data_IF_710342728421
#
_entry.id   IF_710342728421
#
_cell.length_a   1.000
_cell.length_b   1.000
_cell.length_c   1.000
_cell.angle_alpha   90.00
_cell.angle_beta   90.00
_cell.angle_gamma   90.00
#
_symmetry.space_group_name_H-M   'P 1'
#
loop_
_entity.id
_entity.type
_entity.pdbx_description
1 polymer ?
#
# COMPACT_ATOMS: atom_id res chain seq x y z
N UNK A 1 40.30 -41.69 -30.91
CA UNK A 1 39.85 -41.09 -29.71
C UNK A 1 39.08 -40.13 -30.42
N UNK A 2 37.50 -40.09 -31.23
CA UNK A 2 36.69 -38.80 -32.30
C UNK A 2 36.64 -37.93 -31.30
N UNK A 3 36.60 -36.93 -32.27
CA UNK A 3 35.87 -35.62 -31.68
C UNK A 3 34.18 -35.60 -31.08
N UNK A 4 33.70 -36.49 -31.32
CA UNK A 4 32.71 -37.10 -30.68
C UNK A 4 32.23 -37.44 -29.50
N UNK A 5 33.30 -37.96 -28.46
CA UNK A 5 33.36 -37.95 -27.24
C UNK A 5 32.69 -36.37 -26.22
N UNK A 6 33.88 -35.49 -26.89
CA UNK A 6 33.81 -34.05 -26.09
C UNK A 6 32.46 -33.22 -26.59
N UNK A 7 31.58 -33.37 -27.50
CA UNK A 7 29.99 -33.00 -28.05
C UNK A 7 29.51 -33.60 -26.82
N UNK A 8 29.67 -34.70 -26.09
CA UNK A 8 28.49 -35.24 -25.61
C UNK A 8 28.88 -34.50 -24.02
N UNK A 9 29.86 -34.25 -23.88
CA UNK A 9 30.17 -33.90 -22.17
C UNK A 9 29.78 -32.48 -22.11
N UNK A 10 29.67 -31.68 -22.97
CA UNK A 10 29.42 -30.10 -23.23
C UNK A 10 27.85 -30.42 -22.78
N UNK A 11 27.13 -31.25 -23.62
CA UNK A 11 25.54 -31.36 -23.43
C UNK A 11 25.08 -31.65 -22.48
N UNK A 12 25.78 -32.32 -21.32
CA UNK A 12 25.81 -32.78 -20.01
C UNK A 12 25.49 -32.00 -18.77
N UNK A 13 26.00 -30.54 -19.06
CA UNK A 13 26.73 -29.56 -17.93
C UNK A 13 25.52 -28.38 -18.03
N UNK A 14 24.00 -28.72 -18.89
CA UNK A 14 23.34 -27.57 -18.81
C UNK A 14 21.57 -27.87 -18.21
N UNK A 15 21.81 -28.93 -17.12
CA UNK A 15 20.82 -29.37 -16.44
C UNK A 15 21.22 -28.57 -14.71
N UNK A 16 20.72 -27.56 -14.74
CA UNK A 16 20.76 -27.31 -13.45
C UNK A 16 20.61 -25.62 -12.33
N UNK A 17 20.23 -25.10 -13.94
CA UNK A 17 19.97 -23.58 -13.37
C UNK A 17 18.83 -22.90 -14.47
N UNK A 18 17.26 -23.47 -14.36
CA UNK A 18 16.21 -22.74 -14.54
C UNK A 18 16.31 -21.81 -13.79
N UNK A 19 16.91 -20.44 -14.45
CA UNK A 19 16.62 -19.28 -14.10
C UNK A 19 14.91 -19.14 -13.98
N UNK A 20 14.22 -19.04 -13.10
CA UNK A 20 12.88 -18.98 -12.24
C UNK A 20 12.20 -17.68 -13.73
N UNK A 21 12.49 -17.59 -14.73
CA UNK A 21 12.19 -16.72 -15.77
C UNK A 21 11.15 -15.43 -15.28
N UNK A 22 10.86 -14.36 -14.97
CA UNK A 22 10.50 -13.09 -14.29
C UNK A 22 9.45 -13.03 -16.01
N UNK A 23 8.11 -13.58 -15.11
CA UNK A 23 6.86 -12.86 -15.92
C UNK A 23 6.98 -11.83 -16.13
N UNK A 24 7.08 -11.32 -17.59
CA UNK A 24 6.90 -9.72 -18.27
C UNK A 24 5.09 -9.64 -17.89
N UNK A 25 4.66 -8.62 -17.79
CA UNK A 25 3.47 -7.84 -18.67
C UNK A 25 3.16 -8.17 -20.19
N UNK A 26 4.68 -8.18 -20.75
CA UNK A 26 4.55 -7.96 -22.14
C UNK A 26 4.28 -9.59 -22.98
N UNK A 27 4.34 -10.17 -21.82
CA UNK A 27 4.65 -12.17 -22.50
C UNK A 27 3.19 -12.21 -23.12
N UNK A 28 3.06 -13.58 -23.75
CA UNK A 28 1.75 -14.07 -23.81
C UNK A 28 1.37 -14.75 -23.06
N UNK A 29 0.00 -14.39 -21.81
CA UNK A 29 -0.24 -14.88 -21.28
C UNK A 29 -1.06 -16.27 -21.50
N UNK A 30 -0.84 -17.55 -20.51
CA UNK A 30 -1.55 -18.81 -20.39
C UNK A 30 -1.94 -19.12 -19.21
N UNK A 31 -2.94 -19.15 -18.90
CA UNK A 31 -4.12 -19.65 -18.06
C UNK A 31 -2.95 -19.82 -16.59
N UNK A 32 -2.23 -21.13 -16.78
CA UNK A 32 -0.87 -21.23 -15.62
C UNK A 32 -0.36 -19.37 -15.14
N UNK A 33 0.42 -19.25 -16.25
CA UNK A 33 1.37 -17.90 -15.89
C UNK A 33 0.20 -16.88 -15.53
N UNK A 34 -0.72 -16.51 -16.18
CA UNK A 34 -1.46 -15.51 -15.43
C UNK A 34 -2.54 -15.93 -14.21
N UNK A 35 -2.51 -16.94 -13.56
CA UNK A 35 -2.80 -17.49 -12.23
C UNK A 35 -1.32 -17.28 -11.59
N UNK A 36 -0.21 -17.66 -11.62
CA UNK A 36 0.74 -17.78 -10.70
C UNK A 36 1.50 -15.97 -10.42
N UNK A 37 1.14 -14.87 -11.54
CA UNK A 37 1.14 -13.78 -11.47
C UNK A 37 0.05 -13.06 -10.26
N UNK A 38 -1.18 -13.53 -10.54
CA UNK A 38 -2.43 -12.56 -9.67
C UNK A 38 -2.18 -13.54 -8.05
N UNK A 39 -1.70 -14.71 -7.92
CA UNK A 39 -2.03 -15.41 -6.79
C UNK A 39 -1.63 -14.89 -5.79
N UNK A 40 -0.14 -14.00 -5.63
CA UNK A 40 0.13 -12.59 -4.92
C UNK A 40 -0.92 -12.09 -4.42
N UNK A 41 -1.59 -11.39 -5.60
CA UNK A 41 -2.23 -10.39 -5.16
C UNK A 41 -3.97 -10.61 -4.34
N UNK A 42 -4.05 -12.36 -4.53
CA UNK A 42 -5.37 -12.81 -4.50
C UNK A 42 -4.95 -13.21 -2.67
N UNK A 43 -3.55 -13.70 -2.32
CA UNK A 43 -3.31 -14.22 -0.86
C UNK A 43 -3.20 -13.00 -0.46
N UNK A 44 -2.90 -11.74 -0.71
CA UNK A 44 -2.49 -10.34 -0.16
C UNK A 44 -4.25 -10.00 0.52
N UNK A 45 -4.71 -10.19 -0.64
CA UNK A 45 -6.72 -9.72 -0.24
C UNK A 45 -7.21 -10.47 0.45
N UNK A 46 -6.92 -12.08 0.92
CA UNK A 46 -7.16 -12.66 1.90
C UNK A 46 -6.51 -12.73 2.99
N UNK A 47 -5.08 -12.30 3.22
CA UNK A 47 -4.30 -11.90 4.43
C UNK A 47 -5.11 -10.46 4.66
N UNK A 48 -5.47 -9.70 4.12
CA UNK A 48 -6.02 -8.21 4.49
C UNK A 48 -7.21 -8.40 5.24
N UNK A 49 -8.02 -9.49 4.82
CA UNK A 49 -9.12 -9.24 5.18
C UNK A 49 -9.30 -10.36 6.82
N UNK A 50 -8.19 -11.34 6.96
CA UNK A 50 -8.05 -11.77 8.17
C UNK A 50 -7.37 -10.96 9.05
N UNK A 51 -6.50 -10.38 8.99
CA UNK A 51 -6.05 -9.21 9.64
C UNK A 51 -7.22 -7.77 10.34
N UNK A 52 -7.79 -7.66 9.22
CA UNK A 52 -8.97 -6.38 9.87
C UNK A 52 -10.45 -6.98 11.06
N UNK A 53 -10.49 -8.79 10.42
CA UNK A 53 -11.40 -9.48 11.36
C UNK A 53 -10.04 -9.33 12.90
N UNK A 54 -9.00 -9.68 12.96
CA UNK A 54 -8.64 -9.53 13.99
C UNK A 54 -8.08 -8.67 14.86
N UNK A 55 -8.02 -7.11 14.11
CA UNK A 55 -7.77 -6.18 14.79
C UNK A 55 -9.33 -5.66 15.22
N UNK A 56 -10.43 -6.30 14.53
CA UNK A 56 -12.00 -6.04 15.08
C UNK A 56 -12.21 -6.69 16.30
N UNK A 57 -11.66 -7.90 16.72
CA UNK A 57 -12.01 -8.80 17.62
C UNK A 57 -10.88 -8.36 19.08
N UNK A 58 -10.19 -7.70 18.83
CA UNK A 58 -9.02 -7.17 19.82
C UNK A 58 -9.87 -5.92 20.21
N UNK A 59 -10.27 -4.58 19.60
CA UNK A 59 -10.86 -3.55 19.63
C UNK A 59 -12.36 -4.13 20.43
N UNK A 60 -13.20 -5.06 20.02
CA UNK A 60 -14.20 -5.05 20.65
C UNK A 60 -14.22 -5.54 21.76
N UNK A 61 -13.14 -6.35 22.24
CA UNK A 61 -13.09 -7.21 23.30
C UNK A 61 -12.62 -6.57 24.41
N UNK A 62 -11.10 -5.78 24.09
CA UNK A 62 -11.03 -4.73 24.97
C UNK A 62 -10.96 -3.60 24.88
N UNK A 63 -11.56 -2.79 23.97
CA UNK A 63 -11.62 -1.52 24.44
C UNK A 63 -13.38 -1.08 24.33
N UNK A 64 -14.12 -1.95 24.81
CA UNK A 64 -15.24 -1.33 24.66
C UNK A 64 -16.38 -1.70 23.73
N UNK A 65 -18.00 -1.60 24.44
CA UNK A 65 -18.77 -1.32 22.73
C UNK A 65 -18.67 0.18 22.60
N UNK A 66 -18.37 1.22 23.38
CA UNK A 66 -18.63 2.54 22.94
C UNK A 66 -17.48 3.21 21.83
N UNK A 67 -16.04 2.55 22.25
CA UNK A 67 -14.80 2.61 21.66
C UNK A 67 -15.25 1.95 20.29
N UNK A 68 -15.73 0.64 19.99
CA UNK A 68 -15.95 0.48 18.82
C UNK A 68 -16.66 0.68 18.44
N UNK A 69 -18.15 0.97 18.59
CA UNK A 69 -18.77 2.22 18.02
C UNK A 69 -18.26 3.57 17.58
N UNK A 70 -17.43 4.31 17.86
CA UNK A 70 -16.51 5.41 17.38
C UNK A 70 -15.37 4.99 16.73
N UNK A 71 -15.04 4.15 16.69
CA UNK A 71 -14.27 3.38 15.35
C UNK A 71 -14.78 3.36 13.93
N UNK A 72 -16.17 2.66 13.98
CA UNK A 72 -17.03 2.01 13.23
C UNK A 72 -17.23 3.18 12.42
N UNK A 73 -17.53 4.59 13.41
CA UNK A 73 -17.79 6.03 12.94
C UNK A 73 -17.20 6.69 12.01
N UNK A 74 -16.32 6.87 12.37
CA UNK A 74 -14.78 7.27 12.10
C UNK A 74 -14.26 6.82 10.76
N UNK A 75 -14.33 5.50 11.04
CA UNK A 75 -13.90 4.62 9.68
C UNK A 75 -14.20 5.16 8.04
N UNK A 76 -15.01 5.27 7.70
CA UNK A 76 -15.39 5.92 6.54
C UNK A 76 -14.72 6.78 6.00
N UNK A 77 -14.50 7.65 6.70
CA UNK A 77 -13.64 9.67 6.72
C UNK A 77 -12.51 8.95 6.87
N UNK A 78 -11.43 7.54 7.53
CA UNK A 78 -10.37 7.49 7.22
C UNK A 78 -9.83 6.14 5.96
N UNK A 79 -10.97 6.22 5.70
CA UNK A 79 -10.96 5.11 4.25
C UNK A 79 -10.94 6.48 3.00
N UNK A 80 -11.47 7.02 2.81
CA UNK A 80 -11.78 8.21 1.68
C UNK A 80 -10.20 8.84 2.15
N UNK A 81 -9.48 9.55 2.61
CA UNK A 81 -8.21 9.93 3.38
C UNK A 81 -7.18 8.87 2.75
N UNK A 82 -7.40 7.70 2.74
CA UNK A 82 -6.33 6.54 2.12
C UNK A 82 -6.82 6.26 0.88
N UNK A 83 -7.98 6.17 0.20
CA UNK A 83 -8.48 5.97 -0.96
C UNK A 83 -7.99 7.11 -1.72
N UNK A 84 -7.59 8.20 -1.49
CA UNK A 84 -7.06 9.21 -2.55
C UNK A 84 -5.58 8.91 -2.53
N UNK A 85 -4.77 8.05 -2.07
CA UNK A 85 -3.42 6.96 -1.70
C UNK A 85 -3.93 6.38 -3.37
N UNK A 86 -5.17 5.54 -3.16
CA UNK A 86 -5.40 5.04 -4.40
C UNK A 86 -5.78 5.45 -5.30
N UNK A 87 -5.94 6.22 -5.54
CA UNK A 87 -6.52 7.59 -6.62
C UNK A 87 -5.37 7.64 -7.59
N UNK A 88 -4.32 8.40 -6.54
CA UNK A 88 -3.05 8.75 -7.33
C UNK A 88 -2.28 7.12 -8.12
N UNK A 89 -2.32 6.52 -6.52
CA UNK A 89 -1.33 5.12 -7.28
C UNK A 89 -2.33 4.50 -8.30
N UNK A 90 -3.26 4.32 -8.96
CA UNK A 90 -4.18 3.34 -9.52
C UNK A 90 -3.96 4.56 -11.18
N UNK A 91 -3.99 5.76 -10.99
CA UNK A 91 -4.27 6.96 -11.97
C UNK A 91 -2.77 7.28 -12.42
N UNK A 92 -1.68 7.47 -11.54
CA UNK A 92 -0.34 7.52 -11.77
C UNK A 92 0.86 5.91 -12.35
N UNK A 93 0.06 5.11 -11.95
CA UNK A 93 0.46 3.83 -12.53
C UNK A 93 0.10 3.45 -14.36
N UNK A 94 -0.86 4.06 -14.43
CA UNK A 94 -1.39 3.98 -16.00
C UNK A 94 -0.57 5.34 -16.68
N UNK A 95 -0.07 5.97 -16.07
CA UNK A 95 0.77 7.00 -16.66
C UNK A 95 1.96 6.48 -17.15
N UNK A 96 2.86 6.05 -15.45
CA UNK A 96 4.03 5.86 -16.05
C UNK A 96 4.37 4.26 -16.82
N UNK A 97 3.03 3.45 -17.24
CA UNK A 97 3.27 1.79 -17.62
C UNK A 97 3.45 2.54 -19.08
N UNK A 98 2.40 2.92 -19.41
CA UNK A 98 2.74 4.18 -21.14
C UNK A 98 3.86 4.73 -20.77
N UNK A 99 4.37 5.47 -20.37
CA UNK A 99 5.75 5.51 -20.60
C UNK A 99 6.90 4.28 -20.80
N UNK A 100 6.46 3.37 -19.83
CA UNK A 100 7.30 2.05 -19.76
C UNK A 100 7.28 1.54 -21.45
N UNK A 101 6.06 1.26 -21.71
CA UNK A 101 5.14 0.57 -22.89
C UNK A 101 5.98 1.49 -24.30
N UNK A 102 6.01 2.75 -23.92
CA UNK A 102 6.68 3.80 -24.81
C UNK A 102 8.34 3.70 -24.73
N UNK A 103 8.93 2.98 -24.22
CA UNK A 103 10.55 2.81 -23.78
C UNK A 103 10.97 3.96 -22.97
N UNK A 104 10.13 4.95 -23.06
CA UNK A 104 10.57 6.21 -21.96
C UNK A 104 10.82 6.08 -20.30
N UNK A 105 12.06 5.13 -20.26
CA UNK A 105 12.12 4.95 -18.74
C UNK A 105 12.52 6.10 -18.05
N UNK A 106 13.12 7.31 -18.77
CA UNK A 106 13.50 8.60 -17.83
C UNK A 106 12.30 9.04 -17.33
N UNK A 107 11.17 9.22 -18.14
CA UNK A 107 10.07 10.12 -18.10
C UNK A 107 8.73 9.23 -17.21
N UNK A 108 8.93 7.69 -16.99
CA UNK A 108 8.66 7.20 -16.40
C UNK A 108 8.92 7.31 -14.62
N UNK A 109 10.38 7.35 -14.34
CA UNK A 109 11.06 7.64 -13.22
C UNK A 109 10.34 9.11 -12.94
N UNK A 110 10.42 9.89 -13.46
CA UNK A 110 10.28 11.40 -13.53
C UNK A 110 8.45 11.58 -12.89
N UNK A 111 7.28 10.92 -14.14
CA UNK A 111 6.20 10.31 -13.68
C UNK A 111 6.20 9.86 -12.14
N UNK A 112 6.46 8.40 -12.10
CA UNK A 112 6.32 7.87 -10.25
C UNK A 112 6.92 8.66 -9.51
N UNK A 113 7.94 9.36 -9.34
CA UNK A 113 9.10 10.61 -8.27
C UNK A 113 7.64 11.56 -8.59
N UNK A 114 6.93 12.06 -8.54
CA UNK A 114 5.74 13.06 -8.68
C UNK A 114 4.56 12.76 -8.08
N UNK A 115 3.97 11.61 -8.32
CA UNK A 115 3.18 10.77 -7.72
C UNK A 115 3.60 10.74 -5.84
N UNK A 116 4.60 10.09 -5.85
CA UNK A 116 5.06 9.86 -4.42
C UNK A 116 5.44 11.73 -3.64
N UNK A 117 5.73 12.22 -4.46
CA UNK A 117 5.92 13.98 -3.92
C UNK A 117 4.69 14.38 -4.09
N UNK A 118 3.76 14.10 -4.97
CA UNK A 118 2.11 14.45 -4.14
C UNK A 118 1.67 13.71 -3.39
N UNK A 119 1.64 12.68 -3.29
CA UNK A 119 1.10 11.67 -2.32
C UNK A 119 1.38 12.33 -0.74
N UNK A 120 2.61 13.07 -0.37
CA UNK A 120 3.66 13.40 0.73
C UNK A 120 2.52 14.43 0.80
N UNK A 121 3.12 15.99 -0.36
CA UNK A 121 2.33 17.01 0.12
C UNK A 121 0.70 16.85 0.34
N UNK A 122 -0.39 16.09 -0.47
CA UNK A 122 -1.07 15.79 0.31
C UNK A 122 -1.54 15.30 1.25
N UNK A 123 -1.33 14.52 1.69
CA UNK A 123 -1.23 13.39 2.99
C UNK A 123 -0.88 14.48 3.92
N UNK A 124 0.48 15.32 3.73
CA UNK A 124 0.56 16.33 4.90
C UNK A 124 -0.32 17.34 5.33
N UNK A 125 -0.95 17.92 3.78
CA UNK A 125 -2.06 18.80 4.03
C UNK A 125 -3.48 18.12 4.94
N UNK A 126 -3.49 16.81 4.20
CA UNK A 126 -5.01 16.63 4.94
C UNK A 126 -4.58 15.93 6.27
N UNK A 127 -3.53 15.27 6.68
CA UNK A 127 -3.56 15.29 8.10
C UNK A 127 -3.24 16.78 8.88
N UNK A 128 -2.93 17.78 8.82
CA UNK A 128 -2.47 19.01 9.39
C UNK A 128 -4.46 18.92 9.51
N UNK A 129 -5.10 19.46 8.63
CA UNK A 129 -6.91 19.49 8.59
C UNK A 129 -7.52 18.56 9.60
N UNK A 130 -7.31 16.89 8.97
CA UNK A 130 -7.65 16.10 9.80
C UNK A 130 -7.41 16.39 11.73
N UNK A 131 -6.00 16.51 11.77
CA UNK A 131 -5.67 16.76 13.33
C UNK A 131 -6.78 18.10 14.21
N UNK A 132 -6.29 19.16 13.16
CA UNK A 132 -7.31 20.93 13.94
C UNK A 132 -8.82 20.25 13.79
N UNK A 133 -9.91 19.83 12.76
CA UNK A 133 -10.80 19.54 12.41
C UNK A 133 -11.44 18.34 13.38
N UNK A 134 -10.95 17.43 13.73
CA UNK A 134 -11.27 15.94 13.92
C UNK A 134 -12.24 16.05 14.78
N UNK A 135 -12.48 17.00 15.57
CA UNK A 135 -13.80 17.00 16.27
C UNK A 135 -15.16 17.43 15.81
N UNK A 136 -14.66 18.87 15.32
CA UNK A 136 -16.16 18.75 14.12
C UNK A 136 -16.36 18.06 13.34
N UNK A 137 -15.94 17.18 12.41
CA UNK A 137 -15.80 16.25 11.54
C UNK A 137 -16.48 14.73 12.39
N UNK A 138 -16.42 14.52 13.97
CA UNK A 138 -16.97 13.67 14.41
C UNK A 138 -18.10 13.70 14.89
N UNK A 139 -18.41 15.14 14.89
CA UNK A 139 -19.66 15.95 15.58
C UNK A 139 -20.77 15.81 14.20
N UNK A 140 -20.14 15.74 13.25
CA UNK A 140 -20.81 15.93 11.43
C UNK A 140 -21.24 14.72 10.79
N UNK A 141 -20.48 13.21 11.42
CA UNK A 141 -20.33 12.39 11.54
C UNK A 141 -21.40 11.46 12.28
N UNK A 142 -22.20 12.82 13.25
CA UNK A 142 -23.26 11.62 13.92
C UNK A 142 -22.57 11.28 15.94
N UNK A 143 -21.38 11.29 15.95
CA UNK A 143 -21.13 10.77 16.89
C UNK A 143 -21.42 12.04 18.33
N UNK A 144 -22.49 10.79 19.44
CA UNK A 144 -23.09 11.22 20.67
C UNK A 144 -21.78 11.93 21.62
N UNK A 145 -21.93 12.75 22.42
CA UNK A 145 -20.78 13.26 23.24
C UNK A 145 -20.40 12.24 23.91
N UNK A 146 -20.49 11.35 23.88
CA UNK A 146 -20.26 9.93 24.66
C UNK A 146 -19.40 9.41 23.99
N UNK A 147 -19.41 9.90 22.60
CA UNK A 147 -18.46 8.84 21.40
C UNK A 147 -17.35 10.14 20.92
N UNK A 148 -17.40 11.50 21.10
CA UNK A 148 -16.64 12.44 20.63
C UNK A 148 -15.20 12.09 21.09
N UNK A 149 -14.73 11.95 22.53
CA UNK A 149 -13.37 11.52 23.19
C UNK A 149 -12.79 10.85 22.34
N UNK A 150 -13.70 9.34 22.33
CA UNK A 150 -12.64 8.10 21.83
C UNK A 150 -12.53 8.33 20.04
N UNK A 151 -13.86 9.21 19.38
CA UNK A 151 -13.52 9.32 17.70
C UNK A 151 -12.41 10.82 17.39
N UNK A 152 -11.90 11.26 18.78
CA UNK A 152 -11.25 12.32 18.70
C UNK A 152 -9.75 11.62 18.75
N UNK A 153 -9.65 10.98 19.69
CA UNK A 153 -8.31 9.73 20.19
C UNK A 153 -7.63 9.05 19.00
N UNK A 154 -8.96 8.53 18.75
CA UNK A 154 -8.05 7.15 17.54
C UNK A 154 -8.16 8.04 16.07
N UNK A 155 -8.90 9.18 16.05
CA UNK A 155 -8.83 9.00 14.74
C UNK A 155 -7.90 10.48 13.99
N UNK A 156 -7.26 10.81 15.42
CA UNK A 156 -6.00 12.29 15.87
C UNK A 156 -5.06 10.87 15.53
N UNK A 157 -4.75 9.46 16.33
CA UNK A 157 -3.12 8.94 16.06
C UNK A 157 -3.68 8.65 14.80
N UNK A 158 -4.59 7.67 14.25
CA UNK A 158 -4.50 7.43 12.85
C UNK A 158 -3.94 8.44 11.65
N UNK A 159 -4.38 9.23 11.95
CA UNK A 159 -4.73 10.45 10.99
C UNK A 159 -2.91 11.18 10.94
N UNK A 160 -2.53 10.80 11.96
CA UNK A 160 -1.24 11.25 12.26
C UNK A 160 0.05 10.26 11.50
N UNK A 161 -0.44 9.10 11.19
CA UNK A 161 0.06 8.21 10.04
C UNK A 161 -0.17 8.12 9.00
N UNK A 162 -1.36 9.04 8.22
CA UNK A 162 -2.12 8.92 7.27
C UNK A 162 -0.94 9.72 5.93
N UNK A 163 0.11 9.96 6.29
CA UNK A 163 1.27 9.84 4.87
C UNK A 163 1.78 8.78 4.62
N UNK A 164 1.59 7.67 5.70
CA UNK A 164 2.30 6.34 5.65
C UNK A 164 1.02 5.68 5.08
N UNK A 165 -0.53 5.74 5.17
CA UNK A 165 -1.09 4.92 4.69
C UNK A 165 -1.16 5.42 3.62
N UNK A 166 -1.40 6.80 2.84
CA UNK A 166 -1.55 6.43 1.39
C UNK A 166 -0.20 6.48 0.66
N UNK A 167 1.14 6.64 1.23
CA UNK A 167 2.04 6.29 0.69
C UNK A 167 2.10 4.37 0.68
N UNK A 168 1.33 3.69 1.12
CA UNK A 168 1.17 2.26 1.29
C UNK A 168 0.53 1.68 -0.35
N UNK A 169 -0.71 2.29 -0.42
CA UNK A 169 -1.45 2.16 -1.21
C UNK A 169 -1.13 2.56 -2.92
N UNK A 170 -0.07 3.57 -2.70
CA UNK A 170 0.44 4.03 -3.61
C UNK A 170 1.24 3.11 -4.42
N UNK A 171 2.37 2.94 -3.50
CA UNK A 171 3.50 1.88 -3.86
C UNK A 171 2.94 0.33 -4.27
N UNK A 172 1.75 0.04 -3.09
CA UNK A 172 1.40 -1.22 -3.81
C UNK A 172 0.77 -1.36 -5.27
N UNK A 173 0.32 -0.67 -5.64
CA UNK A 173 -0.52 -0.16 -7.15
C UNK A 173 1.56 -0.04 -8.34
N UNK A 174 2.12 0.63 -7.88
CA UNK A 174 3.12 0.71 -8.40
C UNK A 174 4.48 -0.65 -8.60
N UNK A 175 3.84 -1.11 -7.81
CA UNK A 175 4.92 -3.00 -7.46
C UNK A 175 4.01 -3.37 -8.19
N UNK A 176 3.00 -3.42 -9.07
CA UNK A 176 2.41 -4.18 -9.56
C UNK A 176 2.87 -3.55 -11.50
N UNK A 177 2.80 -2.24 -11.47
CA UNK A 177 3.79 -1.86 -12.57
C UNK A 177 5.41 -2.16 -13.07
N UNK A 178 5.66 -2.34 -11.94
CA UNK A 178 7.41 -2.86 -11.21
C UNK A 178 7.35 -3.84 -11.57
N UNK A 179 6.51 -4.76 -12.00
CA UNK A 179 6.60 -6.35 -12.38
C UNK A 179 7.02 -6.89 -10.85
N UNK A 180 6.93 -6.45 -9.39
CA UNK A 180 6.97 -6.68 -8.29
C UNK A 180 6.68 -7.01 -7.41
N UNK A 181 5.18 -8.10 -7.37
CA UNK A 181 3.73 -8.08 -7.19
C UNK A 181 4.36 -8.85 -6.02
N UNK A 182 5.13 -10.02 -5.86
CA UNK A 182 5.63 -10.59 -4.64
C UNK A 182 6.42 -9.50 -3.76
N UNK A 183 6.64 -8.51 -3.59
CA UNK A 183 7.55 -7.52 -2.73
C UNK A 183 5.83 -6.78 -2.07
N UNK A 184 5.02 -6.42 -3.08
CA UNK A 184 3.60 -6.05 -2.40
C UNK A 184 3.45 -6.81 -1.07
N UNK A 185 3.26 -8.31 -1.69
CA UNK A 185 2.97 -9.35 -0.54
C UNK A 185 3.67 -9.62 0.87
N UNK A 186 5.10 -8.89 0.74
CA UNK A 186 5.70 -8.91 1.63
C UNK A 186 5.19 -7.85 2.13
N UNK A 187 5.66 -6.58 1.87
CA UNK A 187 4.88 -5.31 2.74
C UNK A 187 3.88 -5.59 3.47
N UNK A 188 2.82 -6.18 2.56
CA UNK A 188 1.36 -6.30 3.47
C UNK A 188 1.21 -7.39 4.25
N UNK A 189 1.76 -8.33 4.58
CA UNK A 189 2.34 -9.17 5.11
C UNK A 189 2.42 -9.19 6.16
N UNK A 190 4.24 -8.04 6.26
CA UNK A 190 4.51 -7.22 7.05
C UNK A 190 3.64 -6.70 8.19
N UNK A 191 3.32 -5.54 7.16
CA UNK A 191 2.55 -5.02 8.24
C UNK A 191 1.61 -5.76 8.94
N UNK A 192 0.58 -6.30 8.03
CA UNK A 192 -0.57 -7.37 8.97
C UNK A 192 0.21 -7.90 10.04
N UNK A 193 0.88 -8.59 10.02
CA UNK A 193 1.97 -9.36 11.21
C UNK A 193 2.20 -8.45 12.49
N UNK A 194 2.75 -7.18 11.80
CA UNK A 194 3.17 -6.16 12.69
C UNK A 194 1.73 -5.35 13.42
N UNK A 195 1.06 -5.30 13.06
CA UNK A 195 -0.30 -4.94 12.87
C UNK A 195 -1.09 -5.68 14.73
N UNK A 196 -1.15 -7.36 14.37
CA UNK A 196 -1.74 -8.33 14.81
C UNK A 196 -0.50 -8.36 15.91
N UNK A 197 0.94 -8.31 16.06
CA UNK A 197 1.39 -8.10 17.28
C UNK A 197 1.49 -6.81 18.18
N UNK A 198 1.07 -6.01 17.66
CA UNK A 198 1.14 -4.75 18.07
C UNK A 198 -0.37 -4.24 18.74
N UNK A 199 -1.14 -5.36 17.95
CA UNK A 199 -2.75 -4.96 18.99
C UNK A 199 -2.39 -6.16 20.23
N UNK A 200 -2.52 -7.65 20.08
CA UNK A 200 -1.74 -8.20 20.87
C UNK A 200 -1.29 -7.66 22.37
N UNK A 201 -0.04 -6.99 21.99
CA UNK A 201 1.10 -6.00 23.01
C UNK A 201 0.16 -5.05 23.50
N UNK A 202 -0.56 -3.83 22.86
CA UNK A 202 -0.94 -2.91 23.09
C UNK A 202 -2.22 -2.79 23.60
N UNK A 203 -3.02 -3.44 23.10
CA UNK A 203 -4.63 -3.18 23.47
C UNK A 203 -4.15 -4.65 24.22
N UNK A 204 -3.89 -5.72 24.38
CA UNK A 204 -4.20 -7.35 24.68
C UNK A 204 -3.30 -6.96 25.96
N UNK A 205 -2.09 -6.96 25.97
CA UNK A 205 -0.93 -7.29 27.70
C UNK A 205 -0.88 -5.43 28.31
N UNK A 206 -0.98 -4.74 27.50
CA UNK A 206 -0.75 -3.03 28.04
C UNK A 206 -2.03 -2.32 28.14
N UNK A 207 -3.28 -2.79 27.73
CA UNK A 207 -4.31 -2.17 27.83
C UNK A 207 -4.69 -0.83 27.54
N UNK A 208 -3.84 -0.28 26.17
CA UNK A 208 -3.99 1.22 25.51
C UNK A 208 -5.22 0.88 25.10
N UNK A 209 -6.34 0.43 25.50
CA UNK A 209 -7.42 0.23 24.69
C UNK A 209 -7.51 0.75 23.33
N UNK A 210 -8.15 2.09 22.51
CA UNK A 210 -8.31 2.46 21.86
C UNK A 210 -7.25 3.31 21.16
N UNK A 211 -6.47 3.78 22.30
CA UNK A 211 -5.35 4.04 21.50
C UNK A 211 -4.29 3.22 21.06
N UNK A 212 -4.19 1.97 21.89
CA UNK A 212 -3.05 1.32 21.27
C UNK A 212 -3.47 0.60 20.10
N UNK A 213 -4.71 0.37 19.60
CA UNK A 213 -5.24 -0.06 18.58
C UNK A 213 -4.92 0.57 17.35
N UNK A 214 -5.12 2.36 17.73
CA UNK A 214 -4.36 3.25 16.77
C UNK A 214 -2.99 3.29 16.51
N UNK A 215 -2.40 3.20 17.46
CA UNK A 215 -1.06 3.51 17.15
C UNK A 215 -0.60 2.06 16.35
N UNK A 216 -1.42 0.93 16.52
CA UNK A 216 -1.19 -0.37 16.13
C UNK A 216 -1.00 -0.20 14.41
N UNK A 217 -2.03 0.16 14.27
CA UNK A 217 -2.40 0.32 12.84
C UNK A 217 -1.73 1.52 12.18
N UNK A 218 -1.28 2.27 12.72
CA UNK A 218 -0.44 3.40 12.24
C UNK A 218 1.06 3.15 11.98
N UNK A 219 1.36 2.04 13.07
CA UNK A 219 2.63 1.90 13.19
C UNK A 219 3.17 0.37 11.84
N UNK A 220 1.81 -0.14 11.56
CA UNK A 220 1.67 -1.09 10.92
C UNK A 220 1.65 -0.81 9.19
N UNK A 221 1.00 0.47 8.90
CA UNK A 221 1.33 1.17 8.03
C UNK A 221 2.26 1.75 7.67
N UNK A 222 2.91 2.54 8.67
CA UNK A 222 4.06 2.74 8.64
C UNK A 222 5.52 1.95 7.67
N UNK A 223 5.44 0.31 8.06
CA UNK A 223 6.07 -1.02 7.77
C UNK A 223 5.73 -1.43 6.80
N UNK A 224 4.65 -0.83 6.47
CA UNK A 224 3.86 -1.15 5.25
C UNK A 224 4.44 -0.30 3.77
N UNK A 225 4.80 0.60 4.21
CA UNK A 225 5.40 2.06 3.40
C UNK A 225 6.73 1.83 2.86
N UNK A 226 7.44 1.76 4.46
CA UNK A 226 9.01 1.65 4.90
C UNK A 226 9.47 0.08 3.68
N UNK A 227 8.89 -0.62 3.55
CA UNK A 227 9.22 -1.85 2.66
C UNK A 227 9.74 -1.33 1.15
N UNK A 228 8.62 -0.79 0.37
CA UNK A 228 8.73 -0.17 -0.94
C UNK A 228 9.56 0.25 -0.60
N UNK A 229 9.35 1.93 -0.37
CA UNK A 229 10.21 3.26 -0.20
C UNK A 229 11.48 2.58 -0.40
N UNK A 230 11.92 1.50 0.69
CA UNK A 230 13.31 1.20 0.73
C UNK A 230 13.81 0.63 -0.79
N UNK A 231 13.30 0.00 -0.91
CA UNK A 231 13.29 -0.81 -2.37
C UNK A 231 13.16 -0.05 -3.86
N UNK A 232 12.69 0.95 -3.35
CA UNK A 232 12.67 2.07 -4.40
C UNK A 232 13.64 3.51 -4.51
N UNK A 233 14.19 2.94 -3.53
CA UNK A 233 15.49 3.77 -3.20
C UNK A 233 16.95 3.44 -3.38
N UNK A 234 17.24 1.98 -3.50
CA UNK A 234 18.32 1.63 -4.11
C UNK A 234 18.12 1.65 -5.45
N UNK A 235 19.39 2.21 -6.08
CA UNK A 235 19.97 2.37 -7.34
C UNK A 235 19.82 0.70 -8.11
N UNK A 236 20.21 -0.12 -8.05
CA UNK A 236 19.90 -1.33 -8.08
C UNK A 236 19.19 -2.35 -7.51
N UNK A 237 17.48 -1.85 -7.90
CA UNK A 237 16.25 -2.73 -7.61
C UNK A 237 16.17 -3.49 -7.92
N UNK A 238 16.49 -3.49 -9.11
CA UNK A 238 16.31 -4.80 -10.87
C UNK A 238 14.57 -4.11 -11.14
N UNK A 239 14.37 -3.30 -11.42
CA UNK A 239 13.01 -2.35 -11.59
C UNK A 239 13.07 -1.43 -12.70
N UNK A 240 12.70 -0.87 -13.44
CA UNK A 240 12.52 -0.02 -14.09
C UNK A 240 12.06 1.23 -13.35
N UNK A 241 11.43 1.29 -12.15
CA UNK A 241 11.09 2.72 -11.66
C UNK A 241 12.40 2.66 -10.12
N UNK A 242 12.72 4.27 -9.85
CA UNK A 242 13.65 4.42 -8.99
C UNK A 242 12.97 5.80 -8.60
N UNK A 243 13.29 5.87 -7.39
CA UNK A 243 12.71 7.47 -6.40
C UNK A 243 14.24 8.47 -6.95
N UNK A 244 13.40 9.24 -8.04
CA UNK A 244 14.49 10.72 -7.90
C UNK A 244 13.38 12.20 -7.46
N UNK A 245 14.24 13.18 -6.77
CA UNK A 245 13.87 14.22 -6.86
C UNK A 245 13.18 14.88 -8.01
N UNK A 246 12.10 15.13 -8.21
CA UNK A 246 12.17 16.23 -9.46
C UNK A 246 10.88 17.31 -9.37
N UNK A 247 11.33 17.69 -10.28
CA UNK A 247 9.95 19.36 -10.45
C UNK A 247 8.69 18.82 -11.03
N UNK A 248 7.77 19.31 -10.01
CA UNK A 248 6.45 19.04 -10.13
C UNK A 248 6.02 19.83 -10.96
N UNK A 249 4.89 19.12 -12.32
CA UNK A 249 4.45 19.68 -13.29
C UNK A 249 2.63 19.41 -13.00
N UNK A 250 1.98 20.58 -13.30
CA UNK A 250 0.31 20.26 -13.16
C UNK A 250 -0.66 19.12 -13.81
N UNK A 251 -0.07 19.40 -14.97
CA UNK A 251 -0.44 18.12 -16.09
C UNK A 251 -0.69 17.11 -16.14
N UNK A 252 0.71 16.16 -15.82
CA UNK A 252 0.59 14.83 -15.59
C UNK A 252 -0.07 14.50 -14.29
N UNK A 253 -0.21 15.54 -13.29
CA UNK A 253 -0.57 15.02 -11.69
C UNK A 253 -2.57 14.85 -12.18
N UNK A 254 -2.83 15.98 -12.23
CA UNK A 254 -4.14 16.29 -12.69
C UNK A 254 -4.63 15.30 -13.72
N UNK A 255 -3.90 14.62 -14.65
CA UNK A 255 -4.45 13.51 -15.60
C UNK A 255 -4.21 12.08 -15.03
N UNK A 256 -3.32 11.76 -13.75
CA UNK A 256 -3.41 10.81 -12.71
C UNK A 256 -4.08 11.00 -11.77
N UNK A 257 -4.81 12.08 -11.16
CA UNK A 257 -5.81 11.98 -10.59
C UNK A 257 -7.41 11.79 -11.56
N UNK A 258 -7.18 12.44 -12.60
CA UNK A 258 -8.32 12.16 -13.76
C UNK A 258 -8.96 10.40 -13.71
N UNK A 259 -7.59 9.53 -14.08
CA UNK A 259 -7.49 8.52 -14.53
C UNK A 259 -7.98 7.74 -13.03
N UNK A 260 -7.40 8.33 -12.00
CA UNK A 260 -8.03 7.13 -10.72
C UNK A 260 -9.38 7.38 -10.46
N UNK A 261 -9.93 8.29 -10.06
CA UNK A 261 -11.07 9.11 -9.78
C UNK A 261 -12.36 7.52 -9.98
N UNK A 262 -11.75 6.95 -10.48
CA UNK A 262 -12.59 5.50 -10.49
C UNK A 262 -12.69 4.82 -8.81
N UNK A 263 -11.24 4.85 -8.83
CA UNK A 263 -11.40 3.80 -7.54
C UNK A 263 -11.84 4.78 -6.58
N UNK A 264 -11.43 6.45 -6.24
CA UNK A 264 -12.11 6.97 -5.22
C UNK A 264 -13.41 7.01 -4.92
N UNK A 265 -13.93 7.03 -5.84
CA UNK A 265 -15.43 6.79 -5.90
C UNK A 265 -15.95 5.00 -5.46
N UNK A 266 -15.04 4.25 -6.07
CA UNK A 266 -15.57 3.00 -5.59
C UNK A 266 -15.15 2.80 -4.16
N UNK A 267 -14.02 3.62 -3.49
CA UNK A 267 -13.88 3.60 -1.80
C UNK A 267 -15.00 4.69 -1.22
N UNK A 268 -15.83 5.03 -1.98
CA UNK A 268 -16.75 5.97 -1.28
C UNK A 268 -17.96 5.67 -1.40
N UNK A 269 -18.51 4.57 -2.27
CA UNK A 269 -19.36 3.94 -2.44
C UNK A 269 -19.94 2.67 -1.28
#
# INVERSE_FOLDING_TARGET
>A
MSAQSWRKAAAGGEAGTQMKQKIQLSDHFTYGKLFRFTLPSIVMMVFTSIYSVVDGFFISNYAGKTAFAALNLIYPFLMILGGMGFMIGTGGTALVARCLGAGDREKANRYFAMMIELTILLGAALTAIGLLFMEPISRLLGATEEMVPDCVLYGRIVIAFNIAFMLQNVFQSFLIAAEKPRLGLIATVSAGVTNMILDALLVGVLRWSLAGAALATGLSQTMGALIPLIFFLKKDNGSPLHLRLVRMEAKPLLQACGNGASELMSNIS
#
